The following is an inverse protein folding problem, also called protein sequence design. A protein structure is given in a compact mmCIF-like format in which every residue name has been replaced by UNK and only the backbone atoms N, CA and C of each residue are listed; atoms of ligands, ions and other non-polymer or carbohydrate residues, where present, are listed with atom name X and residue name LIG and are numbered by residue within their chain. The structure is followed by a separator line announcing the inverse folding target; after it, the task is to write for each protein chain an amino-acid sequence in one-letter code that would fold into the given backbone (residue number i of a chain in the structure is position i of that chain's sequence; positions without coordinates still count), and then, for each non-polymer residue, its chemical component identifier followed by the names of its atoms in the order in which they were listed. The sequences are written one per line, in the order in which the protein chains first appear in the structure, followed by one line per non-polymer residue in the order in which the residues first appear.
data_IF_043583338296
#
_entry.id   IF_043583338296
#
_cell.length_a   1.000
_cell.length_b   1.000
_cell.length_c   1.000
_cell.angle_alpha   90.00
_cell.angle_beta   90.00
_cell.angle_gamma   90.00
#
_symmetry.space_group_name_H-M   'P 1'
#
loop_
_entity.id
_entity.type
_entity.pdbx_description
1 polymer ?
#
# COMPACT_ATOMS: atom_id res chain seq x y z
N UNK A 1 16.05 5.60 13.08
CA UNK A 1 14.88 4.63 13.13
C UNK A 1 15.53 3.80 14.58
N UNK A 2 14.36 3.83 15.95
CA UNK A 2 14.70 3.60 17.38
C UNK A 2 13.89 2.40 17.53
N UNK A 3 14.13 1.35 16.39
CA UNK A 3 13.27 -0.04 15.91
C UNK A 3 14.38 -0.97 15.88
N UNK A 4 14.45 -2.02 16.92
CA UNK A 4 15.54 -3.10 16.89
C UNK A 4 15.27 -3.75 15.39
N UNK A 5 16.42 -4.64 14.91
CA UNK A 5 16.67 -5.16 13.66
C UNK A 5 15.58 -6.55 13.78
N UNK A 6 15.00 -6.73 14.31
CA UNK A 6 13.76 -7.76 14.40
C UNK A 6 12.26 -7.16 14.68
N UNK A 7 12.32 -5.65 14.18
CA UNK A 7 10.98 -5.24 14.31
C UNK A 7 10.04 -5.37 12.79
N UNK A 8 11.03 -6.18 11.99
CA UNK A 8 9.95 -6.65 10.86
C UNK A 8 9.52 -7.79 11.11
N UNK A 9 9.68 -8.10 11.83
CA UNK A 9 9.50 -10.26 12.86
C UNK A 9 8.25 -9.83 12.87
N UNK A 10 7.66 -8.60 13.23
CA UNK A 10 6.49 -8.56 14.43
C UNK A 10 5.73 -7.47 13.63
N UNK A 11 5.96 -6.68 12.99
CA UNK A 11 4.92 -5.26 12.61
C UNK A 11 5.37 -4.75 10.90
N UNK A 12 4.07 -5.14 10.12
CA UNK A 12 4.71 -4.64 8.80
C UNK A 12 3.77 -3.22 8.17
N UNK A 13 4.19 -2.25 7.17
CA UNK A 13 3.29 -1.53 6.91
C UNK A 13 3.27 -1.35 5.99
N UNK A 14 1.75 -2.00 4.81
CA UNK A 14 1.98 -1.62 3.47
C UNK A 14 0.50 -0.81 2.79
N UNK A 15 1.07 -0.22 1.73
CA UNK A 15 0.15 0.58 1.01
C UNK A 15 -0.59 -0.47 0.27
N UNK A 16 -1.44 0.20 -1.02
CA UNK A 16 -2.13 -0.52 -2.20
C UNK A 16 -1.93 0.29 -3.20
N UNK A 17 -1.21 0.11 -4.75
CA UNK A 17 -1.73 0.52 -5.59
C UNK A 17 -2.04 -0.13 -6.93
N UNK A 18 -1.95 0.18 -7.86
CA UNK A 18 -2.47 -0.56 -9.32
C UNK A 18 -1.96 0.49 -10.79
N UNK A 19 -1.60 0.04 -11.70
CA UNK A 19 -2.02 0.32 -12.63
C UNK A 19 -2.60 0.18 -14.39
N UNK A 20 -2.79 0.91 -15.51
CA UNK A 20 -3.21 0.45 -16.30
C UNK A 20 -3.27 1.63 -17.86
N UNK A 21 -3.58 1.68 -18.53
CA UNK A 21 -3.78 2.02 -19.72
C UNK A 21 -5.05 3.15 -19.46
N UNK A 22 -4.67 4.26 -19.47
CA UNK A 22 -5.55 5.30 -19.66
C UNK A 22 -6.61 5.72 -20.96
N UNK A 23 -6.12 5.22 -21.92
CA UNK A 23 -7.11 4.69 -22.95
C UNK A 23 -6.05 3.72 -23.91
N UNK A 24 -7.13 3.36 -24.83
CA UNK A 24 -6.72 1.90 -26.25
C UNK A 24 -5.39 2.36 -26.76
N UNK A 25 -4.10 2.29 -26.20
CA UNK A 25 -2.85 2.54 -27.20
C UNK A 25 -2.14 3.68 -26.51
N UNK A 26 -3.12 4.40 -25.49
CA UNK A 26 -2.54 5.11 -24.65
C UNK A 26 -1.53 5.00 -23.34
N UNK A 27 -0.68 5.96 -22.48
CA UNK A 27 -0.03 5.76 -21.86
C UNK A 27 -0.72 4.95 -20.76
N UNK A 28 0.47 4.07 -20.15
CA UNK A 28 0.45 3.52 -18.95
C UNK A 28 0.71 4.91 -17.90
N UNK A 29 -0.55 3.95 -16.86
CA UNK A 29 -0.50 5.31 -15.40
C UNK A 29 -0.52 4.21 -14.53
N UNK A 30 -0.14 4.94 -13.14
CA UNK A 30 -0.33 3.74 -11.97
C UNK A 30 -1.08 4.72 -10.70
N UNK A 31 -1.90 4.58 -9.80
CA UNK A 31 -2.46 5.30 -9.02
C UNK A 31 -2.15 4.52 -7.65
N UNK A 32 -2.21 5.01 -6.25
CA UNK A 32 -2.20 4.74 -4.69
C UNK A 32 -3.79 4.10 -5.18
N UNK A 33 -4.12 2.99 -4.37
CA UNK A 33 -5.51 2.72 -4.00
C UNK A 33 -5.87 2.78 -2.42
N UNK A 34 -6.86 3.82 -2.92
CA UNK A 34 -7.13 4.77 -1.51
C UNK A 34 -7.82 3.67 -0.53
N UNK A 35 -6.85 3.79 0.85
CA UNK A 35 -7.27 2.21 1.57
C UNK A 35 -8.39 3.44 2.70
N UNK A 36 -9.64 3.55 2.26
CA UNK A 36 -10.58 4.05 3.18
C UNK A 36 -11.40 3.30 4.70
N UNK A 37 -10.53 2.04 4.44
CA UNK A 37 -11.36 1.38 5.41
C UNK A 37 -10.96 1.36 6.74
N UNK A 38 -11.62 1.39 7.37
CA UNK A 38 -12.10 1.29 9.50
C UNK A 38 -11.93 -0.08 9.27
N UNK A 39 -11.20 -1.06 9.57
CA UNK A 39 -11.49 -2.27 10.05
C UNK A 39 -10.04 -3.11 10.89
N UNK A 40 -10.58 -4.18 12.11
CA UNK A 40 -9.42 -4.56 12.75
C UNK A 40 -10.10 -6.30 12.45
N UNK A 41 -8.93 -6.74 12.51
CA UNK A 41 -9.03 -8.36 12.32
C UNK A 41 -7.82 -9.11 13.43
N UNK A 42 -8.73 -9.58 14.44
CA UNK A 42 -7.70 -10.35 15.56
C UNK A 42 -8.02 -11.81 15.59
N UNK A 43 -6.66 -12.84 15.50
CA UNK A 43 -6.75 -14.22 15.87
C UNK A 43 -7.47 -14.92 14.52
N UNK A 44 -7.84 -14.23 13.56
CA UNK A 44 -8.98 -14.67 12.99
C UNK A 44 -10.56 -15.38 13.57
N UNK A 45 -10.91 -14.41 14.93
CA UNK A 45 -11.72 -14.87 15.80
C UNK A 45 -12.54 -13.67 15.92
N UNK A 46 -12.28 -12.22 15.93
CA UNK A 46 -13.18 -11.13 15.95
C UNK A 46 -12.77 -9.76 14.89
N UNK A 47 -13.65 -9.60 14.77
CA UNK A 47 -13.35 -8.07 13.66
C UNK A 47 -14.09 -7.20 14.09
N UNK A 48 -13.50 -6.12 13.84
CA UNK A 48 -14.26 -4.33 14.07
C UNK A 48 -14.20 -3.88 12.65
N UNK A 49 -14.91 -3.60 12.25
CA UNK A 49 -15.83 -2.58 11.28
C UNK A 49 -16.59 -1.52 11.67
N UNK A 50 -16.11 -0.49 11.19
CA UNK A 50 -16.81 0.76 11.59
C UNK A 50 -16.36 2.20 10.37
N UNK A 51 -16.99 3.06 11.12
CA UNK A 51 -15.93 4.44 10.44
C UNK A 51 -15.15 5.56 11.44
N UNK A 52 -15.09 4.89 12.52
CA UNK A 52 -13.46 5.32 13.19
C UNK A 52 -12.32 4.92 12.53
N UNK A 53 -11.68 6.13 12.47
CA UNK A 53 -10.14 5.72 12.00
C UNK A 53 -9.58 5.60 12.98
N UNK A 54 -8.02 5.35 13.08
CA UNK A 54 -7.02 5.28 14.20
C UNK A 54 -6.45 6.42 15.31
N UNK A 55 -7.32 7.80 15.09
CA UNK A 55 -6.96 8.91 15.30
C UNK A 55 -7.64 9.70 16.33
N UNK A 56 -7.14 10.93 17.03
CA UNK A 56 -8.29 11.09 18.03
C UNK A 56 -9.34 11.66 18.10
N UNK A 57 -9.45 12.16 16.44
CA UNK A 57 -10.43 12.74 16.06
C UNK A 57 -12.09 11.59 16.22
N UNK A 58 -11.89 10.33 15.61
CA UNK A 58 -12.43 9.25 15.92
C UNK A 58 -12.74 8.40 17.30
N UNK A 59 -11.46 8.70 18.05
CA UNK A 59 -11.47 7.42 19.27
C UNK A 59 -11.70 8.16 20.91
N UNK A 60 -11.51 9.75 20.16
CA UNK A 60 -12.18 10.21 21.61
C UNK A 60 -13.02 10.57 22.43
N UNK A 61 -14.10 9.99 21.42
CA UNK A 61 -15.23 10.32 21.44
C UNK A 61 -16.34 11.79 22.00
N UNK A 62 -15.34 12.95 22.48
CA UNK A 62 -16.00 13.79 22.18
C UNK A 62 -15.60 15.04 21.30
N UNK A 63 -15.29 13.89 19.96
CA UNK A 63 -15.50 15.07 18.82
C UNK A 63 -16.03 14.50 17.62
N UNK A 64 -16.05 13.70 16.49
CA UNK A 64 -16.50 13.31 15.77
C UNK A 64 -17.13 11.99 15.84
N UNK A 65 -18.93 12.11 15.85
CA UNK A 65 -19.74 11.04 15.96
C UNK A 65 -19.34 9.67 14.82
N UNK A 66 -18.93 8.79 15.58
CA UNK A 66 -18.11 7.43 15.20
C UNK A 66 -19.58 6.43 15.48
N UNK A 67 -19.21 5.51 14.62
CA UNK A 67 -20.43 4.29 14.56
C UNK A 67 -19.46 2.91 13.99
N UNK A 68 -19.11 1.77 14.92
CA UNK A 68 -18.82 0.55 14.51
C UNK A 68 -19.68 -0.78 15.26
N UNK A 69 -18.80 -2.01 14.55
CA UNK A 69 -19.35 -2.63 15.22
C UNK A 69 -18.34 -3.98 16.05
N UNK A 70 -18.71 -4.42 16.73
CA UNK A 70 -17.27 -5.88 17.02
C UNK A 70 -18.47 -7.30 16.61
N UNK A 71 -17.50 -8.09 15.85
CA UNK A 71 -18.10 -9.34 15.80
C UNK A 71 -17.34 -10.36 16.09
N UNK A 72 -17.70 -10.79 17.17
CA UNK A 72 -17.15 -11.71 17.89
C UNK A 72 -17.71 -13.02 17.16
N UNK A 73 -16.94 -14.28 16.70
CA UNK A 73 -17.32 -15.52 16.16
C UNK A 73 -17.57 -16.37 16.77
N UNK A 74 -18.62 -16.79 17.17
CA UNK A 74 -19.07 -18.46 17.64
C UNK A 74 -19.36 -19.55 16.78
N UNK A 75 -19.28 -19.17 15.58
CA UNK A 75 -19.14 -20.83 14.70
C UNK A 75 -17.27 -20.68 14.22
N UNK A 76 -17.00 -22.07 13.88
CA UNK A 76 -15.66 -22.01 14.09
C UNK A 76 -15.40 -23.22 13.36
N UNK A 77 -14.18 -23.12 12.73
CA UNK A 77 -13.73 -23.82 11.09
C UNK A 77 -12.05 -24.65 11.70
N UNK A 78 -11.62 -25.79 11.74
CA UNK A 78 -10.42 -26.35 11.72
C UNK A 78 -9.65 -25.83 10.59
N UNK A 79 -8.34 -24.79 11.05
CA UNK A 79 -7.35 -24.07 10.59
C UNK A 79 -5.83 -24.60 11.25
N UNK A 80 -5.02 -23.60 10.91
CA UNK A 80 -3.48 -23.62 11.38
C UNK A 80 -3.34 -22.22 12.11
N UNK A 81 -2.49 -21.75 13.00
CA UNK A 81 -2.16 -20.73 13.37
C UNK A 81 -0.25 -21.08 13.65
N UNK A 82 0.64 -20.58 12.72
CA UNK A 82 1.80 -20.59 12.90
C UNK A 82 2.08 -22.51 13.19
N UNK A 83 1.48 -23.12 12.40
CA UNK A 83 1.54 -24.32 12.19
C UNK A 83 1.07 -24.94 13.03
N UNK A 84 0.55 -24.90 13.96
CA UNK A 84 -0.39 -25.45 15.57
C UNK A 84 -1.80 -25.73 14.35
N UNK A 85 -2.52 -26.38 14.96
CA UNK A 85 -4.29 -26.76 14.90
C UNK A 85 -4.32 -25.39 15.88
N UNK A 86 -6.05 -24.67 14.98
CA UNK A 86 -6.37 -23.46 15.32
C UNK A 86 -8.13 -23.65 14.87
N UNK A 87 -8.86 -23.29 15.80
CA UNK A 87 -10.28 -22.80 15.49
C UNK A 87 -10.20 -21.55 15.35
N UNK A 88 -10.68 -21.58 14.04
CA UNK A 88 -10.19 -19.99 13.49
C UNK A 88 -12.55 -19.64 13.10
N UNK A 89 -12.88 -18.78 13.80
CA UNK A 89 -13.82 -18.00 13.71
C UNK A 89 -14.16 -17.83 12.20
N UNK A 90 -15.52 -18.13 11.65
CA UNK A 90 -15.80 -18.50 10.36
C UNK A 90 -15.86 -17.16 9.29
N UNK A 91 -16.80 -15.85 10.02
CA UNK A 91 -16.31 -14.42 9.51
C UNK A 91 -15.30 -13.90 9.87
N UNK A 92 -14.58 -14.16 10.89
CA UNK A 92 -13.50 -13.55 10.41
C UNK A 92 -12.57 -14.05 9.97
N UNK A 93 -12.14 -15.32 9.63
CA UNK A 93 -10.76 -15.88 8.63
C UNK A 93 -11.65 -15.63 7.39
N UNK A 94 -12.90 -15.38 6.74
CA UNK A 94 -13.45 -15.67 5.44
C UNK A 94 -12.91 -14.13 5.31
N UNK A 95 -12.96 -12.75 5.94
CA UNK A 95 -13.11 -11.82 5.77
C UNK A 95 -11.99 -11.42 5.39
N UNK A 96 -10.84 -11.75 6.46
CA UNK A 96 -8.73 -12.18 6.40
C UNK A 96 -8.72 -12.64 5.39
N UNK A 97 -9.30 -13.69 4.55
CA UNK A 97 -8.94 -14.75 3.55
C UNK A 97 -9.22 -13.65 2.44
N UNK A 98 -10.55 -12.98 2.58
CA UNK A 98 -11.13 -12.41 0.93
C UNK A 98 -10.07 -11.25 0.57
N UNK A 99 -10.08 -10.11 1.81
CA UNK A 99 -9.26 -9.01 1.33
C UNK A 99 -7.64 -9.40 1.28
N UNK A 100 -6.77 -10.60 2.06
CA UNK A 100 -5.46 -11.14 1.26
C UNK A 100 -5.69 -11.67 -0.04
N UNK A 101 -6.51 -12.07 -0.47
CA UNK A 101 -6.86 -12.51 -1.94
C UNK A 101 -6.71 -11.72 -2.74
N UNK A 102 -7.38 -10.24 -2.67
CA UNK A 102 -7.81 -9.16 -3.23
C UNK A 102 -6.18 -8.40 -3.36
N UNK A 103 -5.45 -8.26 -1.77
CA UNK A 103 -4.50 -7.63 -1.97
C UNK A 103 -2.94 -8.50 -2.30
N UNK A 104 -3.03 -9.66 -2.45
CA UNK A 104 -1.94 -9.76 -2.95
C UNK A 104 -2.31 -10.57 -4.47
N UNK A 105 -3.42 -10.60 -5.16
CA UNK A 105 -4.01 -11.00 -6.17
C UNK A 105 -4.16 -12.67 -6.34
N UNK A 106 -4.70 -13.34 -5.60
CA UNK A 106 -4.78 -14.46 -5.36
C UNK A 106 -5.75 -15.24 -6.31
N UNK A 107 -5.89 -15.96 -7.01
CA UNK A 107 -6.91 -17.03 -7.27
C UNK A 107 -7.71 -17.84 -6.48
N UNK A 108 -9.15 -18.69 -7.02
CA UNK A 108 -9.83 -18.90 -6.17
C UNK A 108 -8.54 -20.65 -5.61
N UNK A 109 -7.94 -20.96 -6.40
CA UNK A 109 -6.81 -22.18 -6.13
C UNK A 109 -6.20 -21.71 -5.40
N UNK A 110 -5.46 -21.03 -5.16
CA UNK A 110 -4.25 -20.14 -4.38
C UNK A 110 -4.63 -19.44 -2.89
N UNK A 111 -6.16 -19.67 -2.20
CA UNK A 111 -6.43 -18.60 -1.07
C UNK A 111 -6.00 -19.78 -0.42
N UNK A 112 -5.48 -21.01 -0.29
CA UNK A 112 -5.08 -21.73 0.76
C UNK A 112 -3.84 -21.73 0.91
N UNK A 113 -3.13 -21.29 0.58
CA UNK A 113 -1.47 -20.52 1.03
C UNK A 113 -1.96 -19.35 1.99
N UNK A 114 -2.58 -18.91 1.83
CA UNK A 114 -2.76 -17.98 3.15
C UNK A 114 -3.81 -18.82 4.12
N UNK A 115 -3.74 -20.09 4.22
CA UNK A 115 -4.70 -19.78 5.57
C UNK A 115 -4.37 -19.92 6.99
N UNK A 116 -2.97 -20.01 6.75
CA UNK A 116 -2.02 -19.55 8.37
C UNK A 116 -1.81 -18.02 8.18
N UNK A 117 -2.20 -16.96 8.65
CA UNK A 117 -2.07 -15.89 8.49
C UNK A 117 0.06 -15.47 9.13
N UNK A 118 0.26 -16.22 10.30
CA UNK A 118 1.51 -15.93 10.79
C UNK A 118 2.57 -16.88 10.33
N UNK A 119 2.75 -18.22 9.85
CA UNK A 119 3.75 -19.06 9.77
C UNK A 119 4.80 -18.05 8.37
N UNK A 120 5.20 -18.20 8.37
CA UNK A 120 6.88 -17.27 7.74
C UNK A 120 6.45 -17.73 5.81
N UNK A 121 6.02 -18.27 5.48
CA UNK A 121 5.69 -18.78 4.18
C UNK A 121 4.40 -17.87 3.63
N UNK A 122 3.68 -17.94 4.50
CA UNK A 122 2.52 -16.50 4.15
C UNK A 122 3.22 -14.97 4.63
N UNK A 123 3.72 -15.10 5.98
CA UNK A 123 3.80 -13.60 6.39
C UNK A 123 5.07 -13.21 5.69
N UNK A 124 6.49 -13.94 5.55
CA UNK A 124 7.73 -13.39 4.92
C UNK A 124 7.50 -13.66 3.58
N UNK A 125 7.52 -14.92 2.94
CA UNK A 125 7.55 -15.41 1.34
C UNK A 125 6.31 -14.79 0.39
N UNK A 126 5.42 -14.97 0.79
CA UNK A 126 4.22 -14.21 0.58
C UNK A 126 3.92 -12.87 0.68
N UNK A 127 3.37 -12.26 1.41
CA UNK A 127 2.99 -10.80 1.96
C UNK A 127 4.13 -9.79 1.67
N UNK A 128 5.34 -9.97 2.63
CA UNK A 128 6.42 -9.29 2.39
C UNK A 128 7.03 -9.03 1.11
N UNK A 129 7.68 -10.74 0.52
CA UNK A 129 8.28 -10.72 -0.94
C UNK A 129 7.24 -9.80 -1.69
N UNK A 130 5.95 -9.91 -1.97
CA UNK A 130 4.83 -9.61 -2.47
C UNK A 130 4.65 -7.95 -2.67
N UNK A 131 4.98 -7.88 -1.21
CA UNK A 131 5.09 -5.98 -1.34
C UNK A 131 6.19 -5.57 -1.85
N UNK A 132 7.21 -6.09 -1.64
CA UNK A 132 8.74 -5.49 -1.48
C UNK A 132 9.06 -5.81 -3.28
N UNK A 133 8.45 -6.43 -4.28
CA UNK A 133 9.17 -6.73 -5.53
C UNK A 133 8.21 -5.75 -6.42
N UNK A 134 6.50 -6.16 -6.11
CA UNK A 134 5.45 -4.51 -6.45
C UNK A 134 6.22 -3.41 -6.05
N UNK A 135 6.63 -2.76 -5.06
CA UNK A 135 7.23 -1.56 -4.89
C UNK A 135 8.61 -1.66 -5.81
N UNK A 136 9.22 -2.23 -6.23
CA UNK A 136 10.60 -2.56 -6.76
C UNK A 136 10.15 -2.34 -8.58
N UNK A 137 9.00 -2.83 -8.95
CA UNK A 137 8.65 -2.37 -10.17
C UNK A 137 8.18 -1.07 -10.23
N UNK A 138 7.24 -0.83 -9.22
CA UNK A 138 6.40 0.48 -8.83
C UNK A 138 7.56 1.49 -9.27
N UNK A 139 8.28 1.84 -8.12
CA UNK A 139 9.76 2.14 -9.01
C UNK A 139 10.31 2.32 -9.51
N UNK A 140 10.63 1.50 -10.17
CA UNK A 140 11.45 1.32 -11.75
C UNK A 140 10.70 1.89 -12.84
N UNK A 141 9.36 1.73 -12.92
CA UNK A 141 8.47 2.04 -14.55
C UNK A 141 8.00 3.55 -13.64
N UNK A 142 7.59 3.97 -12.64
CA UNK A 142 7.21 5.30 -12.84
C UNK A 142 7.35 6.14 -11.59
N UNK A 143 8.63 5.75 -11.34
CA UNK A 143 9.03 6.81 -9.96
C UNK A 143 8.18 6.92 -8.95
N UNK A 144 7.32 6.74 -8.48
CA UNK A 144 6.48 6.55 -7.52
C UNK A 144 7.00 7.55 -6.49
N UNK A 145 5.91 8.34 -6.30
CA UNK A 145 5.74 9.03 -4.68
C UNK A 145 4.96 8.83 -4.28
N UNK A 146 4.94 8.53 -2.26
CA UNK A 146 6.18 8.44 -1.58
C UNK A 146 6.87 7.24 -2.37
N UNK A 147 8.35 7.20 -1.94
CA UNK A 147 9.75 6.85 -1.90
C UNK A 147 10.33 6.95 -0.82
N UNK A 148 11.08 5.13 -0.76
CA UNK A 148 12.38 5.19 0.02
C UNK A 148 13.93 6.31 -0.15
N UNK A 149 13.29 6.61 -1.44
CA UNK A 149 14.92 7.42 -2.44
C UNK A 149 15.19 9.05 -1.71
N UNK A 150 13.59 9.19 -1.93
CA UNK A 150 13.38 10.90 -1.44
C UNK A 150 13.55 11.06 0.35
N UNK A 151 14.70 11.62 0.69
CA UNK A 151 14.40 12.09 2.32
C UNK A 151 14.32 13.59 2.82
N UNK A 152 13.87 14.18 1.71
CA UNK A 152 14.28 15.57 1.75
C UNK A 152 13.04 16.38 0.96
N UNK A 153 12.70 17.56 1.04
CA UNK A 153 12.21 18.51 -0.03
C UNK A 153 13.09 18.89 -1.25
N UNK A 154 14.38 19.17 -0.76
CA UNK A 154 15.38 19.57 -1.77
C UNK A 154 15.28 17.85 -2.94
N UNK A 155 15.70 16.76 -2.28
CA UNK A 155 15.56 15.32 -2.80
C UNK A 155 14.42 15.80 -4.31
N UNK A 156 12.83 15.57 -3.54
CA UNK A 156 11.47 15.86 -3.90
C UNK A 156 11.95 16.66 -4.81
N UNK A 157 12.16 17.71 -4.79
CA UNK A 157 12.15 19.22 -6.19
C UNK A 157 13.04 18.65 -7.16
N UNK A 158 13.97 18.11 -7.01
CA UNK A 158 15.43 17.58 -7.63
C UNK A 158 14.60 16.26 -8.72
N UNK A 159 13.76 15.49 -8.01
CA UNK A 159 13.35 14.35 -8.61
C UNK A 159 12.16 14.75 -9.54
N UNK A 160 11.37 15.57 -8.74
CA UNK A 160 10.01 16.19 -9.78
C UNK A 160 10.61 16.50 -10.92
N UNK A 161 11.95 17.80 -11.21
CA UNK A 161 12.25 18.38 -12.20
C UNK A 161 12.71 17.42 -13.07
N UNK A 162 13.42 16.28 -12.84
CA UNK A 162 13.91 15.13 -13.32
C UNK A 162 13.20 14.56 -14.36
N UNK A 163 11.88 14.34 -13.68
CA UNK A 163 10.63 14.00 -14.19
C UNK A 163 9.99 14.78 -15.62
N UNK A 164 10.10 16.07 -15.01
CA UNK A 164 9.48 17.01 -15.94
C UNK A 164 10.32 16.96 -17.59
N UNK A 165 11.52 16.89 -17.45
CA UNK A 165 12.54 16.46 -18.20
C UNK A 165 12.11 15.59 -19.42
N UNK A 166 11.57 14.24 -18.77
CA UNK A 166 11.58 12.91 -19.50
C UNK A 166 10.49 13.08 -19.67
N UNK A 167 9.01 13.76 -19.32
CA UNK A 167 8.06 13.38 -19.82
C UNK A 167 7.11 14.46 -21.11
N UNK A 168 6.99 14.22 -22.12
CA UNK A 168 5.98 14.81 -23.27
C UNK A 168 4.86 15.44 -22.85
N UNK A 169 4.36 15.08 -21.74
CA UNK A 169 3.16 15.72 -21.08
C UNK A 169 3.20 16.42 -19.67
N UNK A 170 2.55 17.42 -19.50
CA UNK A 170 3.30 18.25 -18.20
C UNK A 170 2.32 17.79 -16.87
N UNK A 171 2.04 16.63 -16.83
CA UNK A 171 1.06 15.86 -15.90
C UNK A 171 2.36 15.24 -14.93
N UNK A 172 2.79 15.89 -14.54
CA UNK A 172 3.75 15.85 -12.82
C UNK A 172 3.39 14.93 -12.08
N UNK A 173 1.85 14.51 -12.07
CA UNK A 173 0.93 13.84 -10.66
C UNK A 173 0.21 12.99 -11.57
N UNK A 174 0.77 12.20 -12.52
CA UNK A 174 -0.47 11.24 -12.73
C UNK A 174 0.05 10.14 -13.07
N UNK A 175 1.18 9.45 -12.27
CA UNK A 175 2.16 8.29 -12.62
C UNK A 175 2.38 8.04 -13.48
N UNK A 176 2.57 8.45 -15.00
CA UNK A 176 2.53 7.91 -15.93
C UNK A 176 4.14 7.57 -16.40
N UNK A 177 4.07 6.14 -16.74
CA UNK A 177 5.15 5.32 -16.95
C UNK A 177 6.14 6.68 -17.70
N UNK A 178 7.63 6.44 -17.44
CA UNK A 178 8.44 7.29 -18.21
C UNK A 178 9.03 6.44 -20.01
N UNK A 179 8.05 7.27 -20.75
CA UNK A 179 8.00 7.05 -22.42
C UNK A 179 9.59 8.00 -22.46
N UNK A 180 10.72 7.55 -22.91
CA UNK A 180 11.80 8.88 -23.22
C UNK A 180 11.28 9.27 -24.72
N UNK A 181 11.65 10.20 -25.16
CA UNK A 181 11.96 10.46 -26.30
C UNK A 181 13.04 10.28 -26.57
N UNK A 182 12.39 8.77 -27.61
CA UNK A 182 13.44 8.07 -28.78
C UNK A 182 12.74 7.90 -29.67
N UNK A 183 13.92 7.77 -31.59
CA UNK A 183 12.95 7.31 -32.59
C UNK A 183 11.45 6.14 -32.23
N UNK A 184 10.84 6.02 -33.26
CA UNK A 184 9.34 5.44 -33.54
C UNK A 184 9.70 3.52 -33.25
N UNK A 185 10.70 3.42 -33.80
CA UNK A 185 11.11 1.49 -33.56
C UNK A 185 12.06 1.36 -32.21
N UNK A 186 12.27 2.16 -31.44
CA UNK A 186 12.78 1.87 -30.24
C UNK A 186 11.63 1.67 -28.89
N UNK A 187 10.43 2.72 -29.48
CA UNK A 187 9.56 3.33 -28.53
C UNK A 187 8.82 1.98 -28.80
N UNK A 188 8.30 1.11 -29.52
CA UNK A 188 7.44 -0.23 -29.30
C UNK A 188 8.04 -1.64 -28.60
N UNK A 189 9.23 -1.05 -28.73
CA UNK A 189 10.31 -2.44 -27.80
C UNK A 189 10.58 -1.74 -26.19
N UNK A 190 10.80 -0.96 -25.79
CA UNK A 190 10.76 -0.21 -24.48
C UNK A 190 9.02 -0.28 -24.10
N UNK A 191 7.98 -0.04 -24.43
CA UNK A 191 6.70 -0.33 -24.47
C UNK A 191 6.25 -1.80 -23.97
N UNK A 192 6.78 -2.72 -24.82
CA UNK A 192 6.75 -4.08 -24.42
C UNK A 192 6.74 -4.64 -23.71
N UNK A 193 9.13 -4.41 -22.79
CA UNK A 193 9.74 -4.18 -21.91
C UNK A 193 9.10 -3.78 -20.90
N UNK A 194 8.55 -2.37 -20.59
CA UNK A 194 7.96 -1.73 -19.35
C UNK A 194 6.69 -2.51 -19.04
N UNK A 195 5.84 -3.05 -19.89
CA UNK A 195 4.82 -3.96 -19.74
C UNK A 195 5.37 -5.46 -19.34
N UNK A 196 6.22 -6.32 -20.17
CA UNK A 196 6.24 -7.14 -19.27
C UNK A 196 7.06 -7.33 -18.24
N UNK A 197 7.42 -6.24 -17.67
CA UNK A 197 8.05 -5.77 -16.25
C UNK A 197 6.83 -5.38 -15.04
N UNK A 198 5.61 -4.73 -15.50
CA UNK A 198 4.21 -4.70 -15.11
C UNK A 198 3.60 -5.58 -14.81
N UNK A 199 4.02 -6.67 -15.97
CA UNK A 199 3.34 -8.42 -15.47
C UNK A 199 3.62 -8.59 -14.48
N UNK A 200 4.76 -8.42 -13.96
CA UNK A 200 5.03 -9.39 -12.88
C UNK A 200 4.37 -8.71 -10.99
N UNK A 201 3.90 -7.90 -11.39
CA UNK A 201 3.45 -7.20 -10.86
C UNK A 201 1.60 -8.35 -10.33
N UNK A 202 2.36 -8.99 -8.60
CA UNK A 202 0.45 -9.90 -8.09
C UNK A 202 -0.22 -8.78 -7.46
N UNK A 203 -1.08 -8.47 -7.63
CA UNK A 203 -2.33 -7.64 -6.71
C UNK A 203 -1.85 -6.15 -6.72
N UNK A 204 -1.93 -6.01 -5.48
CA UNK A 204 -2.28 -4.10 -5.12
C UNK A 204 -1.07 -4.13 -3.89
N UNK A 205 -0.62 -5.17 -3.36
CA UNK A 205 0.31 -4.92 -2.13
C UNK A 205 1.52 -4.27 -2.76
N UNK A 206 1.96 -3.11 -1.92
CA UNK A 206 3.27 -2.39 -1.68
C UNK A 206 4.12 -2.02 -0.45
N UNK A 207 4.95 -1.48 -0.48
CA UNK A 207 5.87 -1.50 1.06
C UNK A 207 5.46 -0.21 1.35
N UNK A 208 5.01 0.40 2.49
CA UNK A 208 4.98 1.73 2.43
C UNK A 208 6.67 2.35 2.97
N UNK A 209 6.96 3.39 2.66
CA UNK A 209 8.39 4.00 2.38
C UNK A 209 8.13 4.68 3.77
N UNK A 210 9.13 3.97 4.46
CA UNK A 210 9.15 4.60 5.89
C UNK A 210 9.93 5.92 5.94
N UNK A 211 11.00 5.89 5.02
CA UNK A 211 12.19 6.85 5.02
C UNK A 211 11.59 8.08 3.81
N UNK A 212 10.31 8.33 3.51
CA UNK A 212 9.69 9.01 2.65
C UNK A 212 10.22 10.80 3.47
N UNK A 213 10.96 11.69 3.16
CA UNK A 213 10.87 12.96 3.94
C UNK A 213 11.31 12.94 5.09
N UNK A 214 12.51 12.56 5.79
CA UNK A 214 12.94 11.86 7.04
C UNK A 214 13.96 12.85 7.80
N UNK A 215 14.19 13.50 6.64
CA UNK A 215 15.12 14.65 6.82
C UNK A 215 14.09 16.10 7.30
N UNK A 216 12.79 15.96 6.89
CA UNK A 216 12.04 17.01 7.26
C UNK A 216 11.25 17.14 8.36
N UNK A 217 10.96 18.37 8.92
CA UNK A 217 9.51 19.03 9.33
C UNK A 217 8.28 18.79 8.51
N UNK A 218 7.49 17.69 9.05
CA UNK A 218 6.65 17.78 8.02
C UNK A 218 4.98 18.37 8.81
N UNK A 219 5.04 18.93 9.61
CA UNK A 219 4.21 20.10 10.46
C UNK A 219 4.34 21.52 9.43
N UNK A 220 3.33 22.11 9.39
CA UNK A 220 2.66 23.53 8.55
C UNK A 220 4.18 24.21 8.92
N UNK A 221 4.12 25.15 8.04
CA UNK A 221 4.98 26.16 8.64
C UNK A 221 4.08 27.10 8.06
N UNK A 222 4.86 28.41 9.13
CA UNK A 222 4.42 29.99 9.64
C UNK A 222 4.14 30.35 8.19
N UNK A 223 4.63 30.09 6.90
CA UNK A 223 3.76 30.86 5.73
C UNK A 223 2.45 30.10 4.65
N UNK A 224 2.02 28.69 5.64
CA UNK A 224 1.15 27.91 5.21
C UNK A 224 -0.51 28.20 6.08
N UNK A 225 -1.28 28.04 5.17
CA UNK A 225 -2.92 28.22 6.21
C UNK A 225 -3.28 27.33 7.31
N UNK A 226 -2.06 26.06 6.83
CA UNK A 226 -2.46 25.33 8.01
C UNK A 226 -1.58 25.22 9.36
N UNK A 227 -0.84 26.55 9.21
CA UNK A 227 -0.09 26.58 10.98
C UNK A 227 -1.28 26.96 11.45
N UNK A 228 -1.94 27.95 10.93
CA UNK A 228 -2.94 28.35 11.80
C UNK A 228 -4.05 27.94 11.93
N UNK A 229 -4.34 26.40 11.70
CA UNK A 229 -5.66 25.61 12.04
C UNK A 229 -5.14 24.63 13.68
N UNK A 230 -5.98 24.88 14.36
CA UNK A 230 -5.66 24.12 15.80
C UNK A 230 -4.61 22.71 15.38
N UNK A 231 -3.96 21.91 15.41
CA UNK A 231 -2.80 20.66 16.21
C UNK A 231 -4.15 20.16 16.31
N UNK A 232 -5.23 19.65 16.73
CA UNK A 232 -6.59 19.12 16.87
C UNK A 232 -7.11 18.83 15.61
N UNK A 233 -7.14 19.66 14.45
CA UNK A 233 -7.93 19.55 12.97
C UNK A 233 -6.88 18.09 12.62
N UNK A 234 -5.62 18.30 12.79
CA UNK A 234 -4.93 16.81 12.26
C UNK A 234 -4.76 15.59 13.09
N UNK A 235 -5.04 15.93 14.31
CA UNK A 235 -4.90 14.40 15.27
C UNK A 235 -6.50 13.89 15.46
#
# INVERSE_FOLDING_TARGET
MLLGPKTQDYITFSGLRSYGRLCNGGPVATSQVYVHSKVMIIDDRAAFIGSSNINDRSLLGSRDSEIGVLIEDKEFIETSMNGEPWKAGKFSYTLRCSLWSEHLGLHAREIAQISDPVADTTYRDLWLATAQQNTIVYQDVFDCIPNELIHSRAALRQSTNQRKEKLVHNTIDLGIASEKLETHENIETKVTETMEKLKSIRGHLVSFPLEFMRHEDLRPVFNESEFYASPQVFH
#
